data_IF_964689263053
#
_entry.id   IF_964689263053
#
_cell.length_a   1.000
_cell.length_b   1.000
_cell.length_c   1.000
_cell.angle_alpha   90.00
_cell.angle_beta   90.00
_cell.angle_gamma   90.00
#
_symmetry.space_group_name_H-M   'P 1'
#
loop_
_entity.id
_entity.type
_entity.pdbx_description
1 polymer ?
#
# COMPACT_ATOMS: atom_id res chain seq x y z
N UNK A 1 2.61 10.41 3.01
CA UNK A 1 3.23 10.46 2.18
C UNK A 1 2.92 10.16 0.87
N UNK A 2 1.72 10.78 0.28
CA UNK A 2 0.66 9.85 -1.16
C UNK A 2 1.15 8.64 -1.72
N UNK A 3 1.45 7.52 -0.30
CA UNK A 3 1.96 6.27 -1.01
C UNK A 3 0.91 5.64 -1.87
N UNK A 4 1.43 4.70 -2.68
CA UNK A 4 0.65 3.48 -3.46
C UNK A 4 0.08 1.90 -1.85
N UNK A 5 -0.37 1.41 -2.76
CA UNK A 5 -0.57 0.24 -1.51
C UNK A 5 0.37 -0.38 -1.07
N UNK A 6 1.30 -0.59 -1.80
CA UNK A 6 2.89 -1.40 -0.98
C UNK A 6 3.26 -0.47 0.33
N UNK A 7 3.66 1.26 -0.31
CA UNK A 7 3.70 1.69 0.85
C UNK A 7 2.88 2.05 2.14
N UNK A 8 1.56 2.20 1.45
CA UNK A 8 -0.25 2.32 2.49
C UNK A 8 0.24 1.16 3.43
N UNK A 9 -0.06 -0.07 2.93
CA UNK A 9 0.08 -1.41 4.03
C UNK A 9 1.26 -1.45 4.92
N UNK A 10 2.46 -1.19 4.67
CA UNK A 10 3.60 -1.26 5.48
C UNK A 10 2.92 0.15 6.27
N UNK A 11 2.54 1.42 6.32
CA UNK A 11 2.14 2.55 7.20
C UNK A 11 0.98 2.03 8.33
N UNK A 12 0.21 1.14 7.83
CA UNK A 12 -1.07 0.68 8.51
C UNK A 12 -0.61 -0.54 9.00
N UNK A 13 0.55 -0.97 8.90
CA UNK A 13 1.12 -2.22 9.86
C UNK A 13 1.42 -1.88 10.92
N UNK A 14 2.85 -0.78 10.64
CA UNK A 14 3.03 0.28 11.74
C UNK A 14 2.01 0.85 12.73
N UNK A 15 1.11 1.72 12.05
CA UNK A 15 0.19 2.02 12.84
C UNK A 15 -0.48 1.28 13.62
N UNK A 16 -0.75 -0.02 13.66
CA UNK A 16 -1.64 -1.06 14.61
C UNK A 16 -0.39 -1.36 15.57
N UNK A 17 0.89 -0.87 15.98
CA UNK A 17 1.19 -0.76 17.56
C UNK A 17 0.87 0.11 17.91
N UNK A 18 0.60 -0.77 19.84
CA UNK A 18 -0.10 0.05 20.82
C UNK A 18 0.57 1.31 21.36
N UNK A 19 1.30 2.44 20.63
CA UNK A 19 1.62 3.40 20.71
C UNK A 19 1.26 4.61 19.97
N UNK A 20 0.46 3.98 18.66
CA UNK A 20 -0.18 4.42 17.66
C UNK A 20 -1.70 5.11 18.14
N UNK A 21 -1.92 5.26 19.14
CA UNK A 21 -3.34 5.92 19.67
C UNK A 21 -4.37 7.11 19.14
N UNK A 22 -3.75 7.75 17.96
CA UNK A 22 -3.93 9.03 17.59
C UNK A 22 -4.43 8.56 16.34
N UNK A 23 -5.50 8.74 15.19
CA UNK A 23 -5.53 8.67 13.78
C UNK A 23 -4.34 9.17 13.12
N UNK A 24 -4.16 8.60 12.26
CA UNK A 24 -2.72 8.81 11.23
C UNK A 24 -3.08 9.21 9.77
N UNK A 25 -2.33 9.57 8.94
CA UNK A 25 -2.57 9.90 7.75
C UNK A 25 -2.91 9.17 6.52
N UNK A 26 -3.73 7.87 6.77
CA UNK A 26 -3.58 6.64 6.14
C UNK A 26 -4.62 6.36 5.56
N UNK A 27 -5.01 6.95 4.07
CA UNK A 27 -6.36 7.11 3.40
C UNK A 27 -6.22 6.32 2.67
N UNK A 28 -7.42 5.77 2.22
CA UNK A 28 -7.73 4.29 1.02
C UNK A 28 -7.17 5.18 -0.04
N UNK A 29 -6.66 4.61 -1.52
CA UNK A 29 -6.06 4.94 -2.35
C UNK A 29 -6.24 5.78 -3.63
N UNK A 30 -8.04 5.73 -3.84
CA UNK A 30 -9.22 6.25 -4.33
C UNK A 30 -9.36 8.10 -4.06
N UNK A 31 -8.67 8.13 -2.94
CA UNK A 31 -8.69 9.32 -1.84
C UNK A 31 -6.90 10.72 -3.21
N UNK A 32 -6.42 9.75 -3.65
CA UNK A 32 -5.10 10.71 -4.59
C UNK A 32 -4.93 9.42 -5.69
N UNK A 33 -5.59 8.06 -6.01
CA UNK A 33 -5.14 8.05 -7.08
C UNK A 33 -6.46 7.60 -8.17
N UNK A 34 -6.80 7.67 -9.21
CA UNK A 34 -7.72 6.92 -10.19
C UNK A 34 -7.48 5.52 -9.87
N UNK A 35 -6.60 5.06 -10.29
CA UNK A 35 -5.85 3.61 -9.72
C UNK A 35 -4.28 3.53 -9.30
N UNK A 36 -4.64 1.95 -8.44
CA UNK A 36 -3.53 2.44 -7.92
C UNK A 36 -2.44 0.62 -8.56
N UNK A 37 -1.31 1.10 -8.52
CA UNK A 37 -0.39 -0.10 -9.13
C UNK A 37 -0.26 -1.63 -7.92
N UNK A 38 -0.80 -1.20 -7.22
CA UNK A 38 -1.15 -3.19 -6.23
C UNK A 38 -2.66 -2.91 -5.95
N UNK A 39 -3.04 -4.14 -5.47
CA UNK A 39 -4.16 -4.52 -5.15
C UNK A 39 -3.87 -6.18 -4.16
N UNK A 40 -4.92 -5.98 -3.10
CA UNK A 40 -6.51 -5.39 -3.25
C UNK A 40 -6.55 -4.22 -2.93
N UNK A 41 -7.48 -3.27 -3.22
CA UNK A 41 -7.55 -1.74 -2.71
C UNK A 41 -8.02 -2.09 -1.66
N UNK A 42 -7.92 -1.18 -0.53
CA UNK A 42 -8.60 -0.72 1.03
C UNK A 42 -9.78 0.25 1.00
N UNK A 43 -10.28 -0.10 1.58
CA UNK A 43 -11.57 0.53 1.86
C UNK A 43 -11.42 1.36 3.39
N UNK A 44 -12.56 2.33 3.69
CA UNK A 44 -13.03 3.07 4.92
C UNK A 44 -13.76 2.24 5.40
N UNK A 45 -14.31 1.59 6.84
CA UNK A 45 -15.69 1.75 6.87
C UNK A 45 -16.32 2.33 7.05
N UNK A 46 -17.72 2.57 7.77
CA UNK A 46 -18.59 3.67 8.09
C UNK A 46 -18.36 4.38 9.14
N UNK A 47 -17.04 3.83 10.35
CA UNK A 47 -16.38 5.13 11.07
C UNK A 47 -15.06 5.21 10.91
N UNK A 48 -14.75 5.37 9.90
CA UNK A 48 -13.18 5.62 9.23
C UNK A 48 -12.39 4.92 9.87
N UNK A 49 -12.24 3.78 9.89
CA UNK A 49 -11.70 2.28 9.86
C UNK A 49 -11.03 1.73 8.87
N UNK A 50 -9.85 1.67 8.30
CA UNK A 50 -9.34 0.26 7.79
C UNK A 50 -8.85 -0.79 8.18
N UNK A 51 -9.43 -1.97 7.65
CA UNK A 51 -9.37 -3.38 8.16
C UNK A 51 -7.48 -3.47 8.49
N UNK A 52 -6.63 -4.18 9.14
CA UNK A 52 -5.40 -4.63 8.38
C UNK A 52 -5.85 -5.96 7.81
N UNK A 53 -4.80 -6.31 6.70
CA UNK A 53 -4.29 -7.58 5.90
C UNK A 53 -4.14 -8.54 7.01
N UNK A 54 -4.03 -9.83 6.72
CA UNK A 54 -3.55 -11.28 7.79
C UNK A 54 -2.58 -11.95 7.08
N UNK A 55 -2.65 -11.69 5.75
CA UNK A 55 -1.52 -13.01 5.10
C UNK A 55 -0.24 -12.30 5.66
N UNK A 56 0.79 -13.46 5.23
CA UNK A 56 2.24 -12.67 5.77
C UNK A 56 2.85 -12.19 4.71
N UNK A 57 3.72 -11.29 4.94
CA UNK A 57 4.47 -10.15 4.36
C UNK A 57 3.39 -8.80 4.25
N UNK A 58 3.12 -8.17 3.23
CA UNK A 58 2.26 -6.80 3.20
C UNK A 58 1.05 -6.93 2.29
N UNK A 59 0.52 -8.68 1.87
CA UNK A 59 -0.52 -8.98 1.60
C UNK A 59 -1.17 -8.35 0.66
N UNK A 60 -0.18 -7.78 -0.43
CA UNK A 60 -0.65 -6.68 -1.38
C UNK A 60 0.24 -7.69 -3.01
N UNK A 61 -0.58 -7.77 -3.53
CA UNK A 61 0.35 -7.86 -4.81
C UNK A 61 0.15 -6.68 -5.96
N UNK A 62 1.17 -6.70 -6.79
CA UNK A 62 1.27 -6.09 -8.55
C UNK A 62 0.98 -6.32 -8.96
N UNK A 63 -0.23 -5.67 -9.32
CA UNK A 63 -0.72 -5.39 -10.77
C UNK A 63 0.39 -4.84 -11.99
N UNK A 64 1.16 -6.17 -12.34
CA UNK A 64 2.23 -5.80 -13.25
C UNK A 64 1.72 -5.09 -14.09
N UNK A 65 0.55 -4.95 -15.25
CA UNK A 65 0.28 -4.01 -16.38
C UNK A 65 0.30 -2.64 -16.04
N UNK A 66 -0.50 -2.30 -15.15
CA UNK A 66 -0.52 -1.33 -14.25
C UNK A 66 0.62 -0.28 -14.14
N UNK A 67 1.42 -0.96 -12.93
CA UNK A 67 2.84 -0.82 -13.00
C UNK A 67 3.75 -0.57 -14.42
N UNK A 68 3.70 -1.33 -14.80
CA UNK A 68 4.34 -1.32 -16.51
C UNK A 68 3.74 0.07 -17.11
N UNK A 69 2.51 0.10 -17.30
CA UNK A 69 1.92 1.48 -17.85
C UNK A 69 2.55 3.06 -16.95
N UNK A 70 3.22 2.86 -15.80
CA UNK A 70 3.47 3.89 -15.10
C UNK A 70 4.26 3.89 -14.96
N UNK A 71 5.56 2.88 -15.55
CA UNK A 71 7.02 3.00 -15.08
C UNK A 71 7.84 3.98 -16.20
N UNK A 72 8.81 5.36 -15.82
CA UNK A 72 9.28 6.07 -16.33
C UNK A 72 11.00 4.97 -16.57
N UNK A 73 11.42 4.36 -15.71
CA UNK A 73 12.61 3.75 -15.59
C UNK A 73 12.21 2.46 -14.70
N UNK A 74 13.48 1.50 -14.68
CA UNK A 74 13.77 0.07 -14.69
C UNK A 74 15.05 -0.53 -15.09
N UNK A 75 15.58 -1.06 -13.00
CA UNK A 75 17.18 -1.22 -13.68
C UNK A 75 17.09 -2.72 -13.22
N UNK A 76 18.15 -4.08 -13.49
CA UNK A 76 18.21 -4.59 -12.69
C UNK A 76 19.13 -5.09 -12.06
N UNK A 77 19.93 -5.18 -11.14
CA UNK A 77 20.99 -5.47 -10.48
C UNK A 77 21.07 -6.97 -10.20
N UNK A 78 22.10 -7.81 -11.05
CA UNK A 78 22.87 -8.87 -10.39
C UNK A 78 24.17 -8.63 -9.59
N UNK A 79 23.88 -9.69 -8.80
CA UNK A 79 25.09 -9.51 -7.78
C UNK A 79 26.07 -10.97 -8.63
N UNK A 80 27.43 -11.30 -8.74
CA UNK A 80 28.10 -12.13 -9.43
C UNK A 80 28.03 -13.53 -8.25
N UNK A 81 27.85 -14.41 -8.74
CA UNK A 81 28.35 -15.63 -7.65
C UNK A 81 29.63 -16.27 -7.58
#
# INVERSE_FOLDING_TARGET
MLETNVGRVANLALASLPNFALPGDIFVSRRYHHEDVAFPNFELNAVSIVSMPRAPGLDVAMDRARLAAVTLHAETFRVPV
#
